data_IF_007282076472
#
_entry.id   IF_007282076472
#
_cell.length_a   1.000
_cell.length_b   1.000
_cell.length_c   1.000
_cell.angle_alpha   90.00
_cell.angle_beta   90.00
_cell.angle_gamma   90.00
#
_symmetry.space_group_name_H-M   'P 1'
#
loop_
_entity.id
_entity.type
_entity.pdbx_description
1 polymer ?
#
# COMPACT_ATOMS: atom_id res chain seq x y z
N UNK A 1 42.53 37.74 -44.04
CA UNK A 1 42.14 37.79 -45.39
C UNK A 1 42.41 35.87 -45.80
N UNK A 2 41.02 35.85 -45.87
CA UNK A 2 40.58 34.44 -46.95
C UNK A 2 41.46 33.59 -47.33
N UNK A 3 41.60 32.45 -46.82
CA UNK A 3 41.70 31.53 -47.82
C UNK A 3 40.68 30.11 -47.34
N UNK A 4 39.72 29.60 -48.43
CA UNK A 4 39.09 28.75 -47.97
C UNK A 4 39.67 27.50 -48.83
N UNK A 5 40.02 26.46 -49.05
CA UNK A 5 39.65 25.03 -49.47
C UNK A 5 39.66 24.07 -49.31
N UNK A 6 38.62 23.20 -49.60
CA UNK A 6 38.87 21.35 -49.74
C UNK A 6 38.95 20.47 -49.01
N UNK A 7 37.65 20.41 -48.16
CA UNK A 7 37.05 18.82 -47.54
C UNK A 7 37.07 17.71 -48.93
N UNK A 8 37.97 17.15 -48.65
CA UNK A 8 38.11 15.99 -49.40
C UNK A 8 36.76 15.00 -48.95
N UNK A 9 35.97 14.37 -49.35
CA UNK A 9 35.13 12.97 -48.99
C UNK A 9 35.99 11.93 -48.35
N UNK A 10 35.14 11.63 -47.82
CA UNK A 10 35.56 10.02 -47.06
C UNK A 10 34.46 9.00 -47.65
N UNK A 11 34.52 8.10 -47.87
CA UNK A 11 33.54 6.88 -48.52
C UNK A 11 32.29 6.68 -47.47
N UNK A 12 31.18 6.72 -48.60
CA UNK A 12 29.87 6.22 -48.29
C UNK A 12 29.73 4.85 -47.10
N UNK A 13 28.93 5.38 -45.67
CA UNK A 13 28.45 4.44 -44.82
C UNK A 13 27.71 3.33 -45.85
N UNK A 14 27.21 2.50 -46.26
CA UNK A 14 26.64 1.89 -46.63
C UNK A 14 25.95 1.34 -44.96
N UNK A 15 23.90 1.75 -45.65
CA UNK A 15 23.01 1.47 -44.77
C UNK A 15 22.69 -0.21 -45.30
N UNK A 16 23.11 -0.94 -44.04
CA UNK A 16 22.73 -2.42 -43.72
C UNK A 16 21.31 -2.68 -43.69
N UNK A 17 20.50 -2.62 -44.53
CA UNK A 17 19.41 -3.16 -44.30
C UNK A 17 18.82 -4.51 -43.90
N UNK A 18 19.21 -4.57 -42.70
CA UNK A 18 18.69 -5.59 -41.33
C UNK A 18 17.59 -5.95 -41.68
N UNK A 19 17.68 -6.77 -42.71
CA UNK A 19 15.80 -7.41 -42.34
C UNK A 19 15.34 -8.11 -41.32
N UNK A 20 13.63 -7.28 -41.38
CA UNK A 20 12.43 -7.28 -39.41
C UNK A 20 12.42 -8.62 -39.83
N UNK A 21 12.35 -9.62 -38.62
CA UNK A 21 11.97 -11.24 -38.95
C UNK A 21 10.70 -10.77 -38.65
N UNK A 22 9.43 -10.72 -39.67
CA UNK A 22 8.28 -11.15 -39.39
C UNK A 22 8.04 -11.95 -38.14
N UNK A 23 7.64 -11.72 -36.80
CA UNK A 23 6.88 -12.34 -36.09
C UNK A 23 5.91 -12.68 -36.64
N UNK A 24 5.17 -13.71 -36.92
CA UNK A 24 3.63 -14.49 -37.42
C UNK A 24 3.06 -14.22 -36.00
N UNK A 25 1.99 -13.45 -36.56
CA UNK A 25 0.82 -13.60 -35.28
C UNK A 25 0.68 -14.86 -34.86
N UNK A 26 0.62 -14.55 -33.15
CA UNK A 26 0.00 -15.31 -32.23
C UNK A 26 -1.12 -15.23 -32.32
N UNK A 27 -1.99 -16.70 -32.25
CA UNK A 27 -3.59 -17.03 -32.48
C UNK A 27 -3.96 -16.01 -31.03
N UNK A 28 -4.93 -15.23 -31.41
CA UNK A 28 -5.98 -14.87 -30.29
C UNK A 28 -5.85 -15.13 -29.13
N UNK A 29 -5.43 -15.08 -28.11
CA UNK A 29 -5.70 -15.28 -26.65
C UNK A 29 -7.01 -15.86 -26.52
N UNK A 30 -7.30 -17.12 -25.50
CA UNK A 30 -8.75 -17.99 -25.20
C UNK A 30 -9.51 -16.49 -25.11
N UNK A 31 -10.50 -17.15 -25.54
CA UNK A 31 -11.43 -16.02 -24.49
C UNK A 31 -11.49 -16.06 -22.79
N UNK A 32 -10.95 -15.14 -21.98
CA UNK A 32 -11.17 -15.53 -20.87
C UNK A 32 -12.62 -15.03 -20.52
N UNK A 33 -12.95 -16.27 -19.25
CA UNK A 33 -14.47 -16.16 -19.32
C UNK A 33 -15.04 -15.28 -18.79
N UNK A 34 -15.89 -14.29 -19.06
CA UNK A 34 -16.28 -12.41 -18.84
C UNK A 34 -17.09 -13.35 -17.51
N UNK A 35 -16.76 -12.50 -16.16
CA UNK A 35 -17.58 -12.27 -15.14
C UNK A 35 -18.98 -12.03 -15.08
N UNK A 36 -19.32 -13.06 -14.31
CA UNK A 36 -20.75 -12.51 -14.37
C UNK A 36 -20.98 -11.70 -13.84
N UNK A 37 -21.49 -10.52 -14.31
CA UNK A 37 -21.75 -9.50 -14.29
C UNK A 37 -22.74 -9.05 -13.14
N UNK A 38 -23.64 -7.51 -12.56
CA UNK A 38 -24.58 -7.46 -12.28
C UNK A 38 -26.18 -7.74 -12.94
N UNK A 39 -26.48 -9.24 -12.88
CA UNK A 39 -27.84 -9.25 -13.79
C UNK A 39 -27.62 -9.68 -14.85
N UNK A 40 -28.24 -9.10 -16.14
CA UNK A 40 -28.10 -9.36 -17.28
C UNK A 40 -27.21 -8.65 -17.91
N UNK A 41 -26.21 -7.79 -17.24
CA UNK A 41 -25.33 -6.71 -17.72
C UNK A 41 -23.55 -7.33 -17.81
N UNK A 42 -23.36 -7.21 -18.86
CA UNK A 42 -21.58 -7.44 -18.69
C UNK A 42 -20.80 -6.25 -18.54
N UNK A 43 -20.37 -6.26 -17.88
CA UNK A 43 -19.20 -5.24 -17.35
C UNK A 43 -17.77 -5.83 -17.97
N UNK A 44 -16.99 -4.58 -18.32
CA UNK A 44 -15.50 -4.75 -18.69
C UNK A 44 -14.54 -5.73 -17.71
N UNK A 45 -13.45 -6.31 -18.05
CA UNK A 45 -12.84 -7.07 -16.92
C UNK A 45 -12.58 -6.38 -16.03
N UNK A 46 -12.79 -6.65 -14.31
CA UNK A 46 -12.27 -5.78 -13.04
C UNK A 46 -13.04 -4.72 -13.73
N UNK A 47 -14.57 -4.09 -13.93
CA UNK A 47 -15.40 -3.21 -14.04
C UNK A 47 -14.44 -2.11 -14.55
N UNK A 48 -13.61 -1.78 -14.52
CA UNK A 48 -12.95 0.06 -15.76
C UNK A 48 -13.31 -0.51 -16.87
N UNK A 49 -13.04 0.19 -17.74
CA UNK A 49 -13.03 0.52 -19.41
C UNK A 49 -11.26 0.70 -19.85
N UNK A 50 -11.05 0.29 -21.13
CA UNK A 50 -9.14 0.28 -21.16
C UNK A 50 -9.06 1.58 -21.29
N UNK A 51 -9.61 2.47 -21.53
CA UNK A 51 -8.66 3.85 -21.68
C UNK A 51 -8.47 4.29 -20.23
N UNK A 52 -9.61 3.61 -19.29
CA UNK A 52 -9.31 4.36 -17.65
C UNK A 52 -7.94 3.57 -17.05
N UNK A 53 -8.03 2.18 -17.37
CA UNK A 53 -6.79 1.27 -16.82
C UNK A 53 -5.45 2.12 -17.58
N UNK A 54 -5.85 2.12 -19.00
CA UNK A 54 -4.57 2.65 -19.75
C UNK A 54 -3.96 3.89 -19.34
N UNK A 55 -4.51 4.88 -19.01
CA UNK A 55 -4.35 6.23 -18.23
C UNK A 55 -3.69 5.89 -16.46
N UNK A 56 -4.40 4.81 -15.72
CA UNK A 56 -3.59 4.52 -14.49
C UNK A 56 -2.30 3.91 -14.43
N UNK A 57 -2.44 2.81 -15.72
CA UNK A 57 -1.39 2.21 -15.85
C UNK A 57 0.08 2.98 -16.19
N UNK A 58 0.17 3.78 -16.80
CA UNK A 58 0.59 5.16 -17.08
C UNK A 58 1.19 6.10 -15.76
N UNK A 59 0.57 6.32 -15.09
CA UNK A 59 0.56 7.30 -13.38
C UNK A 59 1.04 6.24 -12.43
N UNK A 60 0.90 4.71 -12.65
CA UNK A 60 1.64 4.01 -12.07
C UNK A 60 2.93 3.59 -12.53
N UNK A 61 3.13 3.49 -13.44
CA UNK A 61 4.56 3.93 -14.47
C UNK A 61 5.78 4.69 -13.79
N UNK A 62 4.84 6.06 -13.76
CA UNK A 62 5.63 7.20 -13.75
C UNK A 62 5.66 6.94 -12.08
N UNK A 63 4.53 6.15 -11.18
CA UNK A 63 4.99 6.87 -9.52
C UNK A 63 6.03 5.64 -9.53
N UNK A 64 6.30 4.57 -9.67
CA UNK A 64 7.36 3.55 -9.76
C UNK A 64 8.82 4.20 -9.83
N UNK A 65 8.99 5.21 -11.14
CA UNK A 65 9.80 6.15 -11.31
C UNK A 65 10.45 6.89 -10.88
N UNK A 66 9.54 7.16 -10.01
CA UNK A 66 9.24 8.46 -9.17
C UNK A 66 9.02 7.50 -7.96
N UNK A 67 9.88 7.07 -6.77
CA UNK A 67 9.01 6.56 -5.64
C UNK A 67 8.74 8.04 -4.54
N UNK A 68 8.12 7.28 -3.81
CA UNK A 68 7.15 8.07 -3.15
C UNK A 68 6.48 9.74 -3.34
N UNK A 69 6.60 9.65 -5.20
CA UNK A 69 5.93 11.19 -5.18
C UNK A 69 4.44 10.68 -5.86
N UNK A 70 3.67 12.04 -5.48
CA UNK A 70 2.06 11.61 -5.63
C UNK A 70 1.77 12.07 -7.04
N UNK A 71 1.77 11.12 -7.60
CA UNK A 71 1.85 10.70 -9.26
C UNK A 71 -0.04 11.64 -9.23
N UNK A 72 -0.72 12.62 -9.96
CA UNK A 72 -2.11 12.74 -10.61
C UNK A 72 -2.68 12.00 -11.51
N UNK A 73 -3.62 11.25 -11.51
CA UNK A 73 -4.64 10.26 -12.08
C UNK A 73 -6.26 11.00 -11.81
N UNK A 74 -6.61 10.58 -13.33
CA UNK A 74 -7.91 10.93 -13.57
C UNK A 74 -8.87 10.02 -12.65
N UNK A 75 -9.25 9.69 -11.66
CA UNK A 75 -10.08 9.12 -10.98
C UNK A 75 -11.21 8.96 -11.16
N UNK A 76 -12.44 7.91 -11.29
CA UNK A 76 -13.66 7.83 -11.56
C UNK A 76 -14.53 7.40 -9.96
N UNK A 77 -15.74 8.15 -10.40
CA UNK A 77 -16.66 6.73 -9.74
C UNK A 77 -16.56 5.58 -10.26
N UNK A 78 -16.42 5.18 -8.35
CA UNK A 78 -16.95 3.56 -8.71
C UNK A 78 -18.00 3.54 -7.51
N UNK A 79 -18.88 2.11 -7.51
CA UNK A 79 -19.98 1.31 -6.88
C UNK A 79 -19.71 1.64 -5.63
N UNK A 80 -18.59 1.78 -4.90
CA UNK A 80 -18.32 2.14 -3.45
C UNK A 80 -18.54 3.61 -3.49
N UNK A 81 -19.18 4.23 -2.03
CA UNK A 81 -18.68 5.53 -1.90
C UNK A 81 -17.42 5.94 -1.79
N UNK A 82 -17.11 7.48 -2.14
CA UNK A 82 -15.44 8.31 -1.59
C UNK A 82 -15.44 7.78 -0.25
N UNK A 83 -14.16 7.69 0.20
CA UNK A 83 -13.36 7.16 1.08
C UNK A 83 -13.49 5.45 1.30
N UNK A 84 -14.46 4.63 0.74
CA UNK A 84 -14.12 3.37 1.24
C UNK A 84 -13.44 2.66 0.00
N UNK A 85 -12.11 3.28 -0.15
CA UNK A 85 -11.25 2.66 -0.74
C UNK A 85 -11.29 2.37 -2.33
N UNK A 86 -11.51 3.33 -2.94
CA UNK A 86 -11.71 3.67 -4.61
C UNK A 86 -10.66 3.70 -4.73
N UNK A 87 -9.50 4.42 -4.57
CA UNK A 87 -8.45 4.30 -5.25
C UNK A 87 -7.50 3.13 -5.02
N UNK A 88 -7.88 1.86 -4.10
CA UNK A 88 -6.86 1.22 -4.29
C UNK A 88 -7.84 0.03 -5.11
N UNK A 89 -9.19 -0.22 -4.97
CA UNK A 89 -10.39 -0.46 -6.18
C UNK A 89 -9.64 -0.09 -7.33
N UNK A 90 -9.52 0.70 -7.85
CA UNK A 90 -9.15 1.53 -9.33
C UNK A 90 -7.80 0.79 -10.00
N UNK A 91 -6.64 0.88 -8.70
CA UNK A 91 -5.32 0.37 -9.05
C UNK A 91 -5.45 -1.14 -9.15
N UNK A 92 -5.47 -2.11 -8.38
CA UNK A 92 -6.23 -3.30 -7.95
C UNK A 92 -6.71 -3.63 -9.58
N UNK A 93 -8.19 -2.63 -10.01
CA UNK A 93 -8.21 -3.42 -11.43
C UNK A 93 -8.18 -2.94 -12.81
N UNK A 94 -6.45 -2.39 -12.61
CA UNK A 94 -5.70 -1.97 -13.17
C UNK A 94 -4.50 -2.90 -13.46
N UNK A 95 -3.94 -3.34 -12.34
CA UNK A 95 -3.10 -4.00 -12.31
C UNK A 95 -3.32 -5.77 -12.58
N UNK A 96 -5.00 -6.55 -12.41
CA UNK A 96 -5.24 -7.51 -12.05
C UNK A 96 -5.05 -7.90 -13.58
N UNK A 97 -4.64 -9.23 -13.68
CA UNK A 97 -5.10 -10.23 -15.10
C UNK A 97 -5.90 -11.42 -14.44
N UNK A 98 -6.29 -12.43 -15.74
CA UNK A 98 -7.42 -13.23 -14.68
C UNK A 98 -6.28 -14.11 -14.59
N UNK A 99 -5.34 -14.36 -14.61
CA UNK A 99 -4.72 -15.89 -13.40
C UNK A 99 -3.89 -15.13 -12.34
N UNK A 100 -4.22 -13.87 -11.90
CA UNK A 100 -3.98 -13.22 -10.41
C UNK A 100 -4.93 -14.09 -9.55
N UNK A 101 -4.38 -13.98 -8.17
CA UNK A 101 -5.15 -14.33 -7.21
C UNK A 101 -5.44 -13.45 -5.98
N UNK A 102 -6.48 -12.98 -5.55
CA UNK A 102 -6.48 -11.79 -4.92
C UNK A 102 -6.70 -12.05 -3.62
N UNK A 103 -5.95 -11.83 -2.94
CA UNK A 103 -6.48 -11.38 -1.32
C UNK A 103 -6.95 -9.49 -0.74
N UNK A 104 -7.87 -9.85 -0.14
CA UNK A 104 -8.30 -8.26 0.41
C UNK A 104 -8.31 -8.31 1.81
N UNK A 105 -8.13 -7.85 2.44
CA UNK A 105 -8.02 -7.57 4.18
C UNK A 105 -8.25 -5.89 4.32
N UNK A 106 -8.63 -5.81 5.65
CA UNK A 106 -8.99 -4.26 5.84
C UNK A 106 -8.96 -4.39 7.35
N UNK A 107 -8.50 -3.85 8.82
CA UNK A 107 -7.79 -4.00 9.89
C UNK A 107 -6.79 -5.10 10.06
N UNK A 108 -6.31 -5.80 8.93
CA UNK A 108 -5.61 -6.96 9.32
C UNK A 108 -6.69 -8.54 8.81
N UNK A 109 -7.63 -8.42 8.72
CA UNK A 109 -9.03 -9.34 8.64
C UNK A 109 -9.52 -9.14 7.26
N UNK A 110 -9.58 -10.43 6.33
CA UNK A 110 -9.96 -10.80 5.29
C UNK A 110 -11.33 -11.38 5.60
N UNK A 111 -12.36 -10.77 6.99
CA UNK A 111 -13.59 -11.17 7.35
C UNK A 111 -14.49 -9.58 7.57
N UNK A 112 -13.85 -8.39 7.78
CA UNK A 112 -14.40 -7.43 7.79
C UNK A 112 -15.42 -6.92 6.48
N UNK A 113 -16.42 -6.06 6.81
CA UNK A 113 -17.39 -5.84 5.77
C UNK A 113 -16.64 -5.27 4.52
N UNK A 114 -15.98 -4.27 4.53
CA UNK A 114 -15.51 -3.87 3.63
C UNK A 114 -14.44 -4.61 2.22
N UNK A 115 -13.63 -5.26 3.15
CA UNK A 115 -12.73 -6.44 2.52
C UNK A 115 -13.56 -7.87 1.76
N UNK A 116 -14.79 -8.32 2.21
CA UNK A 116 -16.05 -9.02 2.41
C UNK A 116 -15.98 -8.31 0.71
N UNK A 117 -16.79 -6.92 0.80
CA UNK A 117 -17.07 -6.22 -0.31
C UNK A 117 -16.83 -6.15 -1.23
N UNK A 118 -15.31 -5.98 -1.27
CA UNK A 118 -14.16 -5.30 -2.21
C UNK A 118 -14.03 -7.17 -2.80
N UNK A 119 -13.85 -7.69 -2.35
CA UNK A 119 -13.41 -9.26 -2.70
C UNK A 119 -14.65 -9.76 -3.45
N UNK A 120 -15.70 -9.72 -3.01
CA UNK A 120 -17.19 -10.21 -3.99
C UNK A 120 -17.37 -9.44 -4.86
N UNK A 121 -17.12 -8.40 -4.90
CA UNK A 121 -17.09 -6.52 -6.61
C UNK A 121 -16.03 -7.92 -7.55
N UNK A 122 -15.03 -8.07 -7.10
CA UNK A 122 -13.80 -8.26 -7.90
C UNK A 122 -14.41 -9.91 -8.23
N UNK A 123 -15.15 -11.17 -7.34
CA UNK A 123 -14.85 -12.32 -7.98
C UNK A 123 -16.25 -12.28 -8.79
N UNK A 124 -17.20 -11.18 -8.78
CA UNK A 124 -18.41 -10.55 -9.66
C UNK A 124 -18.10 -10.56 -10.98
N UNK A 125 -17.01 -9.48 -11.15
CA UNK A 125 -16.55 -8.23 -12.03
C UNK A 125 -15.41 -8.83 -12.90
N UNK A 126 -14.06 -9.38 -12.70
CA UNK A 126 -13.59 -10.50 -12.79
C UNK A 126 -13.17 -11.71 -12.68
N UNK A 127 -14.31 -12.07 -12.31
CA UNK A 127 -13.98 -14.21 -12.40
C UNK A 127 -13.09 -14.61 -11.39
N UNK A 128 -12.18 -13.58 -11.11
CA UNK A 128 -10.47 -14.09 -10.21
C UNK A 128 -10.81 -14.67 -9.38
N UNK A 129 -9.80 -15.77 -8.90
CA UNK A 129 -9.57 -16.42 -7.76
C UNK A 129 -8.88 -15.49 -6.56
N UNK A 130 -9.61 -15.92 -5.56
CA UNK A 130 -9.49 -15.44 -4.11
C UNK A 130 -8.88 -16.34 -3.32
N UNK A 131 -7.95 -15.63 -2.59
CA UNK A 131 -7.06 -16.58 -1.16
C UNK A 131 -7.36 -15.61 0.35
N UNK A 132 -7.58 -15.75 0.95
CA UNK A 132 -7.23 -15.70 2.47
C UNK A 132 -5.59 -15.52 3.16
N UNK A 133 -4.86 -16.80 2.77
CA UNK A 133 -3.30 -17.11 3.03
C UNK A 133 -2.43 -16.21 2.02
N UNK A 134 -1.65 -15.39 2.66
CA UNK A 134 -0.85 -14.21 2.11
C UNK A 134 0.22 -14.71 1.66
N UNK A 135 0.56 -16.23 1.44
CA UNK A 135 2.23 -16.30 0.41
C UNK A 135 1.14 -17.30 -1.01
N UNK A 136 -0.15 -17.44 -0.90
CA UNK A 136 -0.77 -17.42 -2.67
C UNK A 136 -1.03 -16.41 -2.91
N UNK A 137 -1.27 -14.95 -2.68
CA UNK A 137 -2.13 -14.17 -3.19
C UNK A 137 -0.87 -13.17 -4.29
N UNK A 138 -1.12 -13.44 -5.12
CA UNK A 138 -0.09 -12.07 -6.63
C UNK A 138 -0.77 -10.48 -6.29
N UNK A 139 -1.92 -10.49 -5.70
CA UNK A 139 -2.12 -9.10 -5.36
C UNK A 139 -3.61 -9.08 -4.03
N UNK A 140 -2.56 -8.21 -2.90
CA UNK A 140 -3.27 -7.92 -1.82
C UNK A 140 -3.70 -6.92 -2.20
N UNK A 141 -5.05 -6.50 -1.79
CA UNK A 141 -5.43 -5.04 -1.72
C UNK A 141 -5.56 -4.87 0.16
N UNK A 142 -4.81 -4.10 0.36
CA UNK A 142 -4.89 -4.07 1.77
C UNK A 142 -5.41 -2.58 2.60
N UNK A 143 -6.15 -2.07 3.58
CA UNK A 143 -6.30 -1.18 4.34
C UNK A 143 -5.87 -1.50 5.94
N UNK A 144 -5.03 -0.12 5.92
CA UNK A 144 -5.02 0.32 7.54
C UNK A 144 -3.15 -1.06 8.19
N UNK A 145 -2.98 -2.21 7.14
CA UNK A 145 -2.32 -3.18 7.70
C UNK A 145 -1.39 -3.70 6.75
N UNK A 146 -0.15 -3.71 7.14
CA UNK A 146 0.99 -4.93 6.58
C UNK A 146 0.91 -6.27 6.55
N UNK A 147 0.68 -7.56 6.04
CA UNK A 147 0.58 -8.77 6.42
C UNK A 147 1.67 -8.90 6.89
N UNK A 148 1.63 -9.80 8.42
CA UNK A 148 2.77 -10.36 9.00
C UNK A 148 3.57 -11.10 8.26
N UNK A 149 3.42 -12.26 7.96
CA UNK A 149 4.05 -13.20 6.91
C UNK A 149 4.57 -12.07 5.80
N UNK A 150 6.11 -12.17 5.92
CA UNK A 150 7.20 -11.79 4.81
C UNK A 150 6.41 -12.14 3.51
N UNK A 151 6.16 -10.82 2.73
CA UNK A 151 5.94 -10.75 1.04
C UNK A 151 7.15 -11.11 0.42
N UNK A 152 6.66 -11.62 -0.60
CA UNK A 152 7.99 -12.12 -1.44
C UNK A 152 7.84 -11.48 -2.97
N UNK A 153 8.93 -11.80 -4.05
CA UNK A 153 8.88 -11.62 -5.26
C UNK A 153 7.82 -11.46 -6.13
N UNK A 154 7.46 -10.50 -7.34
CA UNK A 154 6.17 -10.99 -7.92
C UNK A 154 4.59 -10.62 -7.12
N UNK A 155 4.29 -10.17 -5.91
CA UNK A 155 3.78 -9.74 -5.49
C UNK A 155 3.44 -8.61 -5.23
N UNK A 156 2.28 -8.29 -5.20
CA UNK A 156 1.63 -6.84 -5.70
C UNK A 156 1.02 -6.39 -4.32
N UNK A 157 1.40 -5.39 -3.53
CA UNK A 157 0.73 -4.89 -2.33
C UNK A 157 -0.03 -3.39 -2.65
N UNK A 158 -1.33 -3.29 -3.16
CA UNK A 158 -2.08 -2.09 -3.02
C UNK A 158 -2.96 -1.50 -1.73
N UNK A 159 -1.97 -0.12 -1.13
CA UNK A 159 -2.47 0.16 -0.02
C UNK A 159 -3.85 0.89 -0.84
N UNK A 160 -5.32 1.30 0.49
CA UNK A 160 -5.90 1.80 0.34
C UNK A 160 -5.74 3.26 1.13
N UNK A 161 -5.59 4.60 0.40
CA UNK A 161 -5.40 5.71 1.01
C UNK A 161 -6.63 6.47 1.30
N UNK A 162 -6.73 7.32 2.22
CA UNK A 162 -7.63 8.30 2.39
C UNK A 162 -7.34 9.91 2.18
N UNK A 163 -6.28 9.84 2.76
CA UNK A 163 -4.98 11.57 2.45
C UNK A 163 -3.75 11.01 2.32
N UNK A 164 -3.19 10.92 0.85
CA UNK A 164 -1.86 10.81 0.57
C UNK A 164 -0.87 12.09 0.78
N UNK A 165 -1.49 12.62 1.28
CA UNK A 165 -0.26 13.98 1.56
C UNK A 165 0.54 13.97 2.74
N UNK A 166 1.50 13.72 3.12
CA UNK A 166 2.26 13.82 4.36
C UNK A 166 2.10 15.14 5.06
N UNK A 167 2.15 16.28 4.68
CA UNK A 167 1.79 17.26 4.99
C UNK A 167 0.76 18.14 4.75
N UNK A 168 -0.34 17.58 4.77
CA UNK A 168 -1.96 17.99 4.95
C UNK A 168 -2.06 19.23 6.15
N UNK A 169 -2.03 18.13 7.32
CA UNK A 169 -1.89 18.91 8.46
C UNK A 169 -1.16 19.88 8.81
N UNK A 170 -0.01 20.21 8.88
CA UNK A 170 0.87 21.69 8.70
C UNK A 170 0.58 22.36 7.46
N UNK A 171 0.58 21.80 5.87
CA UNK A 171 -0.45 23.03 5.04
C UNK A 171 -1.10 22.11 4.42
N UNK A 172 -2.31 22.99 4.51
CA UNK A 172 -3.82 22.79 4.15
C UNK A 172 -3.72 22.72 3.06
N UNK A 173 -3.30 23.70 2.02
CA UNK A 173 -3.11 23.84 0.46
C UNK A 173 -2.05 23.04 -0.59
N UNK A 174 -2.75 22.69 -1.62
CA UNK A 174 -2.07 21.46 -2.03
C UNK A 174 -1.14 22.16 -3.30
N UNK A 175 -1.47 23.35 -3.36
CA UNK A 175 -0.21 24.34 -4.01
C UNK A 175 0.68 24.49 -3.30
N UNK A 176 0.68 24.58 -2.33
CA UNK A 176 2.07 24.78 -1.40
C UNK A 176 2.78 23.30 -0.99
N UNK A 177 1.72 22.68 -0.61
CA UNK A 177 2.68 21.17 -0.57
C UNK A 177 3.28 20.59 -1.54
N UNK A 178 2.82 20.52 -3.00
CA UNK A 178 3.40 20.61 -3.90
C UNK A 178 4.66 21.40 -4.53
N UNK A 179 5.10 22.33 -3.98
CA UNK A 179 6.28 23.48 -4.16
C UNK A 179 7.29 22.84 -3.08
N UNK A 180 6.97 22.60 -1.79
CA UNK A 180 7.50 22.13 -0.63
C UNK A 180 7.99 20.00 -1.41
N UNK A 181 7.34 19.83 -2.19
CA UNK A 181 7.94 18.68 -2.62
C UNK A 181 8.70 18.35 -3.13
N UNK A 182 8.65 19.53 -4.76
CA UNK A 182 9.30 20.25 -5.64
C UNK A 182 10.73 20.97 -5.40
N UNK A 183 10.59 21.35 -4.29
CA UNK A 183 12.02 21.86 -3.35
C UNK A 183 12.93 21.51 -2.39
N UNK A 184 12.36 20.31 -1.94
CA UNK A 184 12.59 19.37 -0.85
C UNK A 184 12.40 19.70 0.73
N UNK A 185 11.83 21.00 0.64
CA UNK A 185 11.55 21.88 1.80
C UNK A 185 10.69 21.12 3.10
N UNK A 186 10.75 19.68 3.53
CA UNK A 186 10.77 18.99 4.82
C UNK A 186 10.94 19.23 6.10
N UNK A 187 11.25 20.40 6.27
CA UNK A 187 11.65 21.07 7.63
C UNK A 187 10.16 21.57 8.64
N UNK A 188 9.37 21.74 8.01
CA UNK A 188 8.16 21.58 8.82
C UNK A 188 8.01 20.17 9.29
N UNK A 189 7.91 19.63 8.37
CA UNK A 189 7.36 18.19 9.46
C UNK A 189 8.25 17.97 10.60
N UNK A 190 9.60 17.76 10.62
CA UNK A 190 10.48 17.59 11.50
C UNK A 190 10.29 19.02 12.80
N UNK A 191 9.96 19.93 12.34
CA UNK A 191 9.58 20.82 13.37
C UNK A 191 8.40 19.96 14.26
N UNK A 192 7.26 19.53 13.54
CA UNK A 192 5.78 18.93 14.10
C UNK A 192 6.66 17.55 14.66
N UNK A 193 7.15 16.97 14.40
CA UNK A 193 7.57 15.62 15.06
C UNK A 193 8.59 16.42 16.61
N UNK A 194 9.27 17.33 16.55
CA UNK A 194 9.76 17.82 17.64
C UNK A 194 8.97 18.35 18.48
N UNK A 195 7.64 19.27 18.00
CA UNK A 195 6.85 19.97 19.08
C UNK A 195 5.81 18.31 19.46
N UNK A 196 5.85 17.54 19.04
CA UNK A 196 5.04 16.43 19.67
C UNK A 196 6.20 16.19 21.42
N UNK A 197 7.33 15.89 20.69
CA UNK A 197 8.34 15.03 22.17
C UNK A 197 8.21 15.96 23.00
N UNK A 198 8.38 17.46 22.47
CA UNK A 198 8.43 18.59 23.77
C UNK A 198 7.38 18.46 24.37
N UNK A 199 6.08 18.32 24.03
CA UNK A 199 4.45 18.10 24.75
C UNK A 199 4.23 17.22 25.20
N UNK A 200 4.78 15.97 24.36
CA UNK A 200 4.54 14.58 25.44
C UNK A 200 5.09 13.79 25.51
N UNK A 201 6.71 14.08 25.73
CA UNK A 201 7.75 13.52 25.56
C UNK A 201 8.05 11.98 24.50
N UNK A 202 7.04 11.98 23.71
CA UNK A 202 7.19 10.81 22.66
C UNK A 202 6.70 11.29 21.38
N UNK A 203 6.66 11.05 20.18
CA UNK A 203 5.81 11.07 18.83
C UNK A 203 4.38 10.98 18.93
N UNK A 204 3.53 11.56 19.10
CA UNK A 204 1.90 11.45 19.34
C UNK A 204 1.22 10.21 17.78
N UNK A 205 2.23 10.32 16.71
CA UNK A 205 1.77 9.87 16.14
C UNK A 205 1.76 8.14 16.06
N UNK A 206 0.29 7.60 16.08
CA UNK A 206 0.80 6.18 16.08
C UNK A 206 0.54 5.36 14.92
N UNK A 207 -0.26 6.30 13.72
CA UNK A 207 -0.12 5.57 12.59
C UNK A 207 -0.03 6.57 11.62
N UNK A 208 -0.13 6.44 10.03
CA UNK A 208 0.43 6.83 8.86
C UNK A 208 1.44 7.67 9.07
N UNK A 209 2.40 7.09 9.75
CA UNK A 209 3.61 8.09 10.27
C UNK A 209 4.57 7.92 9.07
N UNK A 210 5.13 9.28 8.95
CA UNK A 210 5.66 9.96 7.73
C UNK A 210 7.21 8.91 7.40
N UNK A 211 7.43 8.81 6.48
CA UNK A 211 8.50 7.93 5.51
C UNK A 211 9.65 8.51 4.93
N UNK A 212 10.55 8.63 5.20
CA UNK A 212 11.57 8.88 3.59
C UNK A 212 11.77 7.90 2.65
N UNK A 213 11.53 8.24 1.51
CA UNK A 213 11.23 7.28 0.31
C UNK A 213 12.34 7.46 -0.46
N UNK A 214 13.32 6.03 -0.82
CA UNK A 214 14.70 6.41 -2.01
C UNK A 214 15.21 7.60 -1.45
N UNK A 215 15.57 8.23 -0.21
CA UNK A 215 16.20 9.31 0.40
C UNK A 215 15.75 10.48 -0.13
N UNK A 216 14.61 10.90 -0.54
CA UNK A 216 14.10 12.18 -1.30
C UNK A 216 12.36 12.27 -0.69
N UNK A 217 11.67 11.36 -1.34
CA UNK A 217 10.41 12.09 -0.91
C UNK A 217 10.12 11.76 0.49
N UNK A 218 9.52 12.91 1.42
CA UNK A 218 8.51 12.58 2.46
C UNK A 218 7.19 11.95 1.67
N UNK A 219 6.38 10.73 2.44
CA UNK A 219 5.51 9.98 1.66
C UNK A 219 4.83 9.78 3.11
N UNK A 220 3.55 9.40 2.92
CA UNK A 220 2.62 8.64 3.36
C UNK A 220 1.88 7.27 3.82
N UNK A 221 2.93 6.04 4.22
CA UNK A 221 2.76 5.33 4.49
C UNK A 221 0.96 4.88 4.24
N UNK A 222 -0.40 5.59 4.00
CA UNK A 222 -1.31 5.34 4.40
C UNK A 222 -1.52 5.29 5.68
N UNK A 223 -2.98 5.01 6.18
CA UNK A 223 -2.68 4.29 7.82
C UNK A 223 -2.45 3.51 8.45
N UNK A 224 -1.59 2.49 7.59
CA UNK A 224 -0.87 1.85 8.60
C UNK A 224 -0.65 2.28 9.73
N UNK A 225 -0.31 1.18 11.04
CA UNK A 225 -0.04 1.46 12.50
C UNK A 225 1.79 1.83 11.92
N UNK A 226 2.31 2.62 12.98
CA UNK A 226 3.96 2.81 12.64
C UNK A 226 4.66 1.80 12.91
N UNK A 227 3.73 0.59 13.65
CA UNK A 227 4.37 -1.18 13.70
C UNK A 227 4.86 -1.96 12.38
N UNK A 228 3.70 -1.31 11.34
CA UNK A 228 4.09 -1.91 10.11
C UNK A 228 5.05 -0.99 9.53
N UNK A 229 5.80 0.28 9.56
CA UNK A 229 6.47 1.10 8.72
C UNK A 229 7.89 0.21 8.33
N UNK A 230 8.56 -0.18 9.57
CA UNK A 230 9.55 -1.44 8.82
C UNK A 230 9.62 -2.34 8.08
N UNK A 231 8.18 -3.23 7.73
CA UNK A 231 8.11 -3.81 6.99
C UNK A 231 8.05 -3.35 5.04
N UNK A 232 7.96 -2.49 5.24
CA UNK A 232 8.27 -1.54 3.84
C UNK A 232 9.36 -1.76 3.46
N UNK A 233 10.11 -1.30 4.32
CA UNK A 233 11.92 -1.09 4.21
C UNK A 233 12.42 -2.36 2.91
N UNK A 234 13.01 -2.32 1.84
CA UNK A 234 13.70 -3.38 1.56
C UNK A 234 12.85 -4.51 1.00
N UNK A 235 11.47 -4.12 1.08
CA UNK A 235 10.38 -5.29 0.86
C UNK A 235 10.35 -5.88 -0.96
N UNK A 236 10.51 -6.72 -0.97
CA UNK A 236 10.16 -7.67 -2.45
C UNK A 236 9.39 -7.44 -3.03
N UNK A 237 8.42 -6.85 -2.89
CA UNK A 237 6.93 -6.66 -2.76
C UNK A 237 6.94 -5.14 -3.63
N UNK A 238 6.17 -5.73 -4.82
CA UNK A 238 5.67 -3.85 -4.98
C UNK A 238 4.66 -3.42 -4.49
N UNK A 239 4.71 -1.84 -4.08
CA UNK A 239 3.82 -1.66 -3.29
C UNK A 239 3.28 -0.12 -3.89
N UNK A 240 1.71 -0.04 -3.95
CA UNK A 240 0.85 0.55 -4.76
C UNK A 240 -0.19 1.50 -3.94
N UNK A 241 -0.08 2.63 -3.89
CA UNK A 241 -0.87 3.39 -3.17
C UNK A 241 -1.91 3.76 -3.60
N UNK A 242 -3.51 4.25 -3.80
CA UNK A 242 -4.44 4.72 -4.04
C UNK A 242 -5.38 5.59 -3.07
N UNK A 243 -4.86 7.05 -3.77
CA UNK A 243 -6.17 7.76 -3.01
C UNK A 243 -7.29 7.83 -4.07
N UNK A 244 -8.19 7.64 -4.59
CA UNK A 244 -9.36 8.01 -5.12
C UNK A 244 -9.63 9.15 -5.09
N UNK A 245 -10.36 9.34 -4.05
CA UNK A 245 -10.86 11.00 -3.55
C UNK A 245 -10.04 11.77 -4.07
N UNK A 246 -8.81 11.75 -3.50
CA UNK A 246 -7.68 12.22 -3.80
C UNK A 246 -6.95 12.78 -4.89
N UNK A 247 -7.14 11.84 -5.83
CA UNK A 247 -6.99 11.63 -7.23
C UNK A 247 -5.33 11.39 -7.58
N UNK A 248 -4.46 10.74 -6.31
CA UNK A 248 -3.20 10.54 -6.67
C UNK A 248 -3.03 8.91 -6.19
N UNK A 249 -1.61 8.79 -6.96
CA UNK A 249 -1.39 7.04 -7.09
C UNK A 249 0.23 7.47 -6.72
N UNK A 250 0.66 6.68 -5.89
CA UNK A 250 1.86 6.60 -5.77
C UNK A 250 2.94 5.21 -5.41
N UNK A 251 4.06 4.76 -5.51
CA UNK A 251 4.62 3.96 -5.10
C UNK A 251 6.14 3.35 -4.45
N UNK A 252 6.16 2.71 -4.13
CA UNK A 252 7.50 2.19 -3.41
C UNK A 252 8.41 0.35 -4.13
N UNK A 253 9.24 0.91 -5.34
CA UNK A 253 9.62 -0.42 -5.74
C UNK A 253 10.03 -1.21 -5.14
N UNK A 254 10.07 -2.43 -5.20
CA UNK A 254 10.91 -3.59 -4.79
C UNK A 254 12.16 -3.45 -4.29
N UNK A 255 12.92 -3.68 -3.16
CA UNK A 255 14.16 -3.15 -2.72
C UNK A 255 14.33 -2.09 -2.73
N UNK A 256 13.41 -1.27 -2.63
CA UNK A 256 13.50 0.56 -2.04
C UNK A 256 13.66 0.95 -0.55
N UNK A 257 14.75 1.69 -0.02
CA UNK A 257 14.71 1.78 1.26
C UNK A 257 13.98 2.60 1.54
N UNK A 258 13.17 2.57 2.66
CA UNK A 258 12.13 3.31 3.46
C UNK A 258 12.14 3.73 4.61
N UNK A 259 12.80 5.04 5.15
CA UNK A 259 13.00 5.15 6.92
C UNK A 259 12.02 6.04 6.96
N UNK A 260 11.54 5.80 8.16
CA UNK A 260 10.47 6.29 9.08
C UNK A 260 11.39 7.73 10.05
N UNK A 261 10.98 9.25 9.52
CA UNK A 261 11.30 9.76 10.56
C UNK A 261 11.67 10.18 11.76
N UNK A 262 13.29 10.34 12.17
CA UNK A 262 13.74 10.08 13.36
C UNK A 262 14.20 11.27 13.79
N UNK A 263 15.05 11.27 15.07
CA UNK A 263 16.44 11.92 15.60
C UNK A 263 16.94 11.04 15.98
N UNK A 264 17.91 11.26 16.01
CA UNK A 264 19.48 10.89 16.58
C UNK A 264 19.29 10.70 18.15
N UNK A 265 18.79 11.56 18.89
CA UNK A 265 18.09 11.58 20.16
C UNK A 265 16.93 11.00 20.42
N UNK A 266 15.78 10.90 19.69
CA UNK A 266 14.88 10.16 19.77
C UNK A 266 14.65 9.19 18.63
N UNK A 267 15.28 7.95 18.87
CA UNK A 267 14.96 6.70 17.35
C UNK A 267 13.47 6.88 17.62
N UNK A 268 13.69 5.94 16.00
CA UNK A 268 11.82 5.67 15.89
C UNK A 268 11.82 4.21 16.75
N UNK A 269 10.75 4.57 17.61
CA UNK A 269 9.80 3.07 17.88
C UNK A 269 8.67 2.40 17.82
N UNK A 270 8.44 1.09 17.51
CA UNK A 270 7.14 0.96 17.76
C UNK A 270 5.98 0.01 18.65
N UNK A 271 4.25 0.55 18.25
CA UNK A 271 4.05 -0.69 19.40
C UNK A 271 4.82 -1.64 20.30
N UNK A 272 4.70 -1.81 21.29
CA UNK A 272 4.80 -2.70 22.12
C UNK A 272 3.19 -3.15 22.76
N UNK A 273 3.36 -4.41 23.45
CA UNK A 273 2.35 -4.98 24.33
C UNK A 273 3.33 -5.89 25.44
N UNK A 274 2.52 -5.57 26.52
CA UNK A 274 2.90 -6.62 27.91
C UNK A 274 2.72 -7.86 28.25
N UNK A 275 1.10 -8.51 26.87
CA UNK A 275 0.94 -9.34 26.64
C UNK A 275 0.87 -10.20 25.10
N UNK A 276 1.57 -11.50 25.02
CA UNK A 276 1.23 -12.19 23.43
C UNK A 276 -0.66 -11.59 23.29
N UNK A 277 -0.81 -12.49 22.24
CA UNK A 277 -2.24 -12.97 21.40
C UNK A 277 -2.71 -13.30 22.11
N UNK A 278 -4.01 -13.68 22.70
CA UNK A 278 -4.15 -14.61 23.88
C UNK A 278 -5.14 -15.99 22.85
N UNK A 279 -4.87 -15.88 21.80
CA UNK A 279 -5.19 -17.20 21.02
C UNK A 279 -4.35 -17.86 19.91
N UNK A 280 -3.14 -17.59 19.91
CA UNK A 280 -1.87 -17.72 19.05
C UNK A 280 -0.55 -17.68 19.94
N UNK A 281 -0.37 -17.41 21.13
CA UNK A 281 0.56 -16.41 22.05
C UNK A 281 1.74 -15.75 20.66
N UNK A 282 1.59 -15.32 19.75
CA UNK A 282 2.37 -14.33 19.59
C UNK A 282 2.86 -13.46 19.94
N UNK A 283 3.75 -12.73 20.06
CA UNK A 283 5.01 -11.45 20.46
C UNK A 283 5.34 -10.46 19.63
N UNK A 284 4.97 -10.97 18.69
CA UNK A 284 5.55 -10.33 17.52
C UNK A 284 4.84 -9.71 16.25
N UNK A 285 3.58 -9.43 16.64
CA UNK A 285 2.54 -9.43 15.57
C UNK A 285 1.76 -8.54 16.38
N UNK A 286 0.86 -7.17 15.47
CA UNK A 286 0.17 -6.50 16.22
C UNK A 286 -1.09 -6.80 16.63
N UNK A 287 -1.13 -6.00 17.85
CA UNK A 287 -2.62 -7.02 18.55
C UNK A 287 -3.79 -5.86 18.68
N UNK A 288 -5.01 -6.24 17.80
CA UNK A 288 -5.96 -5.79 18.61
C UNK A 288 -6.84 -5.90 19.82
N UNK A 289 -7.15 -4.76 20.25
CA UNK A 289 -7.97 -4.62 22.21
C UNK A 289 -9.26 -4.87 21.78
N UNK A 290 -9.52 -6.26 22.32
CA UNK A 290 -11.14 -6.33 22.15
C UNK A 290 -12.20 -6.40 24.09
N UNK A 291 -12.83 -5.88 23.77
CA UNK A 291 -13.40 -5.36 25.27
C UNK A 291 -14.32 -6.24 24.64
N UNK A 292 -14.36 -7.49 25.92
CA UNK A 292 -15.32 -8.87 26.15
C UNK A 292 -16.71 -8.29 27.28
N UNK A 293 -15.82 -7.46 27.76
CA UNK A 293 -17.33 -7.04 29.00
C UNK A 293 -17.86 -6.21 29.14
N UNK A 294 -18.87 -5.51 29.86
CA UNK A 294 -19.13 -4.24 30.55
C UNK A 294 -18.16 -3.84 31.54
N UNK A 295 -17.43 -4.92 32.53
CA UNK A 295 -16.41 -4.26 33.58
C UNK A 295 -15.27 -4.49 33.36
N UNK A 296 -15.04 -3.93 32.13
CA UNK A 296 -13.67 -3.57 31.01
C UNK A 296 -12.47 -4.58 30.96
N UNK A 297 -12.88 -5.79 31.01
CA UNK A 297 -11.87 -6.82 30.88
C UNK A 297 -11.41 -6.56 28.70
N UNK A 298 -10.01 -6.70 28.66
CA UNK A 298 -10.05 -6.65 27.87
C UNK A 298 -9.32 -7.97 27.09
N UNK A 299 -9.14 -8.26 25.94
CA UNK A 299 -8.41 -8.92 25.37
C UNK A 299 -7.85 -8.69 23.94
N UNK A 300 -6.23 -9.36 24.17
CA UNK A 300 -5.40 -8.98 22.62
C UNK A 300 -5.31 -10.45 22.25
N UNK A 301 -5.70 -9.77 20.56
CA UNK A 301 -5.51 -10.77 19.51
C UNK A 301 -4.68 -10.08 18.51
N UNK A 302 -4.51 -10.89 17.85
CA UNK A 302 -3.69 -10.74 16.65
C UNK A 302 -4.30 -10.05 15.93
N UNK A 303 -4.05 -8.99 15.06
CA UNK A 303 -5.21 -7.98 14.11
C UNK A 303 -4.73 -9.03 12.50
N UNK A 304 -3.84 -9.43 12.50
CA UNK A 304 -3.56 -10.24 11.03
C UNK A 304 -4.34 -11.45 11.56
N UNK A 305 -5.51 -12.36 10.48
CA UNK A 305 -5.88 -13.10 11.21
C UNK A 305 -5.33 -14.53 10.31
N UNK A 306 -4.94 -14.42 9.59
CA UNK A 306 -4.35 -15.41 8.57
C UNK A 306 -3.23 -15.71 9.54
N UNK A 307 -2.50 -14.72 10.01
CA UNK A 307 -0.97 -15.23 10.64
C UNK A 307 -1.57 -15.79 12.41
N UNK A 308 -3.00 -15.61 12.44
CA UNK A 308 -2.92 -16.02 13.47
C UNK A 308 -3.48 -17.53 13.42
N UNK A 309 -4.66 -17.47 12.31
CA UNK A 309 -4.58 -18.81 11.93
C UNK A 309 -3.73 -20.16 11.50
N UNK A 310 -2.62 -19.67 10.75
CA UNK A 310 -2.10 -20.16 10.55
C UNK A 310 -0.87 -20.91 11.64
N UNK A 311 -0.43 -19.89 12.45
CA UNK A 311 0.21 -20.20 13.94
C UNK A 311 -0.68 -21.42 14.38
N UNK A 312 -2.49 -21.26 14.84
CA UNK A 312 -3.06 -21.66 15.47
C UNK A 312 -3.19 -23.35 15.01
N UNK A 313 -2.88 -23.22 13.67
CA UNK A 313 -2.94 -24.68 12.77
C UNK A 313 -1.30 -25.22 13.13
N UNK A 314 -0.16 -24.39 13.46
CA UNK A 314 1.10 -25.28 13.61
C UNK A 314 1.40 -25.42 15.18
N UNK A 315 -0.21 -24.84 16.02
CA UNK A 315 -0.22 -25.87 17.42
C UNK A 315 0.54 -25.02 18.21
N UNK A 316 0.34 -23.46 18.08
CA UNK A 316 0.68 -22.78 18.68
C UNK A 316 -0.32 -22.20 19.82
N UNK A 317 -0.90 -21.95 21.14
CA UNK A 317 -1.63 -21.45 21.60
C UNK A 317 -1.36 -20.22 22.43
N UNK A 318 -2.41 -19.63 22.83
CA UNK A 318 -2.43 -18.13 23.61
C UNK A 318 -2.90 -18.77 24.79
N UNK A 319 -2.75 -18.02 25.79
CA UNK A 319 -3.13 -18.05 27.34
C UNK A 319 -5.23 -18.03 27.10
N UNK A 320 -5.71 -17.33 25.95
CA UNK A 320 -6.97 -17.62 26.02
C UNK A 320 -7.64 -16.88 27.01
N UNK A 321 -6.99 -16.08 28.23
CA UNK A 321 -7.52 -15.52 29.09
C UNK A 321 -7.59 -13.63 29.20
N UNK A 322 -8.79 -13.27 28.87
CA UNK A 322 -8.98 -11.95 29.07
C UNK A 322 -8.73 -11.36 30.67
N UNK A 323 -7.62 -10.33 30.65
CA UNK A 323 -7.44 -9.31 31.32
C UNK A 323 -8.14 -8.08 31.91
N UNK A 324 -9.04 -7.58 33.20
CA UNK A 324 -9.59 -6.80 33.96
C UNK A 324 -8.20 -5.84 33.64
N UNK A 325 -8.78 -4.33 32.88
CA UNK A 325 -7.65 -3.47 32.72
C UNK A 325 -7.22 -2.92 34.46
N UNK A 326 -6.31 -2.61 34.83
CA UNK A 326 -6.35 -2.16 36.09
C UNK A 326 -6.73 -0.69 36.33
N UNK A 327 -7.52 -0.39 37.18
CA UNK A 327 -8.76 0.54 37.68
C UNK A 327 -8.10 1.91 37.50
N UNK A 328 -8.33 2.48 36.72
CA UNK A 328 -7.99 4.30 36.60
C UNK A 328 -6.71 4.91 37.61
N UNK A 329 -6.24 3.62 38.11
CA UNK A 329 -4.80 4.14 39.60
C UNK A 329 -3.80 4.12 38.93
N UNK A 330 -3.21 3.39 37.67
CA UNK A 330 -1.69 3.01 37.78
C UNK A 330 -1.09 4.18 36.26
N UNK A 331 -0.69 4.87 36.50
CA UNK A 331 -0.10 5.96 35.39
C UNK A 331 0.85 5.06 34.98
N UNK A 332 1.41 4.68 34.07
CA UNK A 332 2.46 4.25 33.22
C UNK A 332 3.66 5.06 34.29
N UNK A 333 4.97 4.34 34.80
CA UNK A 333 5.97 4.48 35.82
C UNK A 333 6.78 5.17 34.52
N UNK A 334 7.02 6.89 34.77
CA UNK A 334 7.77 7.28 33.87
C UNK A 334 8.82 7.30 33.00
#
# INVERSE_FOLDING_TARGET
MTAQTRHTAAPGVERADAARPQRAASPCAPEAEQGKGFGALAYNFAYLDEQTKRSLRRAILKAVAVPGHQVPFGSREMPMPYGWGTGGIQVSASVMGPDDVLKVIDQGSDDTTNAVSIRAFFRKVAGIATTTETARATIIQTRHRIPEQPLHEGQILVYQVPIPEPLRWLEPSETETRALHALEEYGIMYVKLYEDIARHGEIASSYDYPVLVAGRYVMSPSPIPKFDNPKMRGCPALQLFGAGREKRVYAVPPYTEVKSLDFDDHPFTVQQWDRPCALCGSTTSYLDEVIVDDDGSRLFVCSDTEYCASRRAAGHEGDGMPVVAPGRTERAKS
#
